data_IF_145623431644
#
_entry.id   IF_145623431644
#
_cell.length_a   1.000
_cell.length_b   1.000
_cell.length_c   1.000
_cell.angle_alpha   90.00
_cell.angle_beta   90.00
_cell.angle_gamma   90.00
#
_symmetry.space_group_name_H-M   'P 1'
#
loop_
_entity.id
_entity.type
_entity.pdbx_description
1 polymer ?
#
# COMPACT_ATOMS: atom_id res chain seq x y z
N UNK A 1 -12.62 4.27 15.51
CA UNK A 1 -12.53 4.31 14.17
C UNK A 1 -13.33 5.12 13.24
N UNK A 2 -14.40 5.76 13.52
CA UNK A 2 -15.22 6.15 12.85
C UNK A 2 -15.31 7.79 12.91
N UNK A 3 -14.67 8.60 14.28
CA UNK A 3 -13.74 9.71 14.45
C UNK A 3 -12.58 9.92 13.62
N UNK A 4 -11.58 9.09 13.31
CA UNK A 4 -10.67 9.10 12.15
C UNK A 4 -11.01 8.84 10.82
N UNK A 5 -12.26 8.03 10.34
CA UNK A 5 -12.81 8.13 9.19
C UNK A 5 -13.26 9.59 8.59
N UNK A 6 -13.53 10.37 9.83
CA UNK A 6 -14.55 11.69 9.72
C UNK A 6 -13.29 12.41 9.01
N UNK A 7 -11.92 12.55 10.23
CA UNK A 7 -10.57 13.27 9.98
C UNK A 7 -10.05 13.31 8.82
N UNK A 8 -9.96 11.47 8.23
CA UNK A 8 -9.24 11.68 7.16
C UNK A 8 -10.27 12.64 5.93
N UNK A 9 -11.47 11.72 5.73
CA UNK A 9 -12.29 12.58 5.12
C UNK A 9 -11.76 14.25 4.76
N UNK A 10 -12.31 14.75 6.10
CA UNK A 10 -12.21 16.09 5.83
C UNK A 10 -11.04 16.81 5.41
N UNK A 11 -10.03 16.32 6.28
CA UNK A 11 -8.38 16.96 5.85
C UNK A 11 -7.37 16.03 5.27
N UNK A 12 -7.59 15.26 4.71
CA UNK A 12 -7.03 14.17 3.90
C UNK A 12 -5.89 13.66 4.68
N UNK A 13 -5.37 12.83 3.68
CA UNK A 13 -4.03 11.94 4.57
C UNK A 13 -3.23 12.49 5.10
N UNK A 14 -2.56 13.70 4.39
CA UNK A 14 -1.41 14.99 5.19
C UNK A 14 -2.06 15.81 5.96
N UNK A 15 -3.57 16.74 5.95
CA UNK A 15 -3.94 17.50 7.08
C UNK A 15 -4.15 16.64 8.55
N UNK A 16 -4.22 15.53 8.39
CA UNK A 16 -4.53 14.62 9.60
C UNK A 16 -3.77 14.55 10.41
N UNK A 17 -4.28 14.50 11.70
CA UNK A 17 -2.94 14.51 12.82
C UNK A 17 -3.68 13.29 14.18
N UNK A 18 -2.58 12.74 14.51
CA UNK A 18 -3.16 11.14 15.74
C UNK A 18 -3.98 12.40 16.69
N UNK A 19 -3.57 13.93 16.99
CA UNK A 19 -4.32 14.55 17.88
C UNK A 19 -5.56 15.31 17.30
N UNK A 20 -5.86 15.56 16.42
CA UNK A 20 -6.99 15.60 15.76
C UNK A 20 -7.90 14.88 15.64
N UNK A 21 -7.72 13.31 15.47
CA UNK A 21 -8.14 11.96 15.39
C UNK A 21 -8.40 11.68 17.30
N UNK A 22 -7.90 11.90 18.21
CA UNK A 22 -7.91 11.89 19.41
C UNK A 22 -9.41 12.93 20.13
N UNK A 23 -8.85 14.25 19.54
CA UNK A 23 -9.90 15.40 19.90
C UNK A 23 -11.41 14.93 19.11
N UNK A 24 -11.70 14.41 17.66
CA UNK A 24 -12.94 14.18 17.44
C UNK A 24 -13.34 12.85 17.57
N UNK A 25 -12.76 11.86 18.43
CA UNK A 25 -12.66 10.67 18.77
C UNK A 25 -13.43 11.06 20.60
N UNK A 26 -13.21 11.96 21.16
CA UNK A 26 -13.33 12.70 22.54
C UNK A 26 -12.43 11.74 23.38
N UNK A 27 -11.33 11.19 23.18
CA UNK A 27 -10.28 10.72 24.25
C UNK A 27 -9.11 11.46 24.09
N UNK A 28 -8.08 11.07 25.03
CA UNK A 28 -6.68 10.79 25.63
C UNK A 28 -5.87 10.99 24.19
N UNK A 29 -5.20 11.48 23.49
CA UNK A 29 -3.78 11.31 22.51
C UNK A 29 -3.65 10.40 23.11
N UNK A 30 -2.84 10.50 24.61
CA UNK A 30 -2.18 9.08 24.51
C UNK A 30 -2.64 7.65 24.24
N UNK A 31 -4.16 7.40 24.48
CA UNK A 31 -5.20 6.32 24.14
C UNK A 31 -4.28 6.04 22.39
N UNK A 32 -4.94 6.86 22.06
CA UNK A 32 -4.68 6.66 20.35
C UNK A 32 -3.06 5.93 19.91
N UNK A 33 -2.22 6.75 21.09
CA UNK A 33 -1.04 6.75 20.54
C UNK A 33 -0.36 5.04 21.37
N UNK A 34 -1.42 4.73 22.27
CA UNK A 34 -1.25 3.00 22.68
C UNK A 34 -1.58 1.90 21.85
N UNK A 35 -2.47 2.16 20.88
CA UNK A 35 -2.92 1.22 20.27
C UNK A 35 -1.75 1.23 18.53
N UNK A 36 -2.24 2.67 18.70
CA UNK A 36 -0.97 2.74 17.12
C UNK A 36 0.04 3.53 17.18
N UNK A 37 1.20 2.93 16.52
CA UNK A 37 2.60 3.36 16.58
C UNK A 37 2.31 4.92 16.07
N UNK A 38 1.72 5.32 14.36
CA UNK A 38 1.17 6.35 13.78
C UNK A 38 0.47 6.91 13.15
N UNK A 39 0.05 7.75 12.45
CA UNK A 39 -1.47 8.14 11.63
C UNK A 39 -1.52 6.54 10.48
N UNK A 40 -0.34 6.38 9.59
CA UNK A 40 -0.59 5.35 8.92
C UNK A 40 -1.05 4.07 9.46
N UNK A 41 -0.84 3.66 10.62
CA UNK A 41 -1.56 2.50 10.71
C UNK A 41 -3.13 2.78 11.15
N UNK A 42 -3.20 3.57 11.64
CA UNK A 42 -4.67 4.29 12.10
C UNK A 42 -5.47 3.94 10.80
N UNK A 43 -4.72 4.65 9.78
CA UNK A 43 -5.02 4.88 8.15
C UNK A 43 -5.84 3.56 7.48
N UNK A 44 -4.59 2.47 7.66
CA UNK A 44 -4.89 1.12 7.35
C UNK A 44 -5.58 0.53 8.19
N UNK A 45 -6.11 0.40 9.07
CA UNK A 45 -7.21 0.19 10.25
C UNK A 45 -8.33 1.25 9.42
N UNK A 46 -8.51 2.14 9.23
CA UNK A 46 -9.80 2.96 8.55
C UNK A 46 -10.40 2.69 7.38
N UNK A 47 -9.08 2.04 6.17
CA UNK A 47 -9.31 1.43 5.31
C UNK A 47 -8.98 -0.07 4.93
N UNK A 48 -9.45 -0.65 6.27
CA UNK A 48 -9.44 -2.01 6.67
C UNK A 48 -8.00 -2.82 5.64
N UNK A 49 -6.83 -2.25 5.88
CA UNK A 49 -5.86 -2.70 4.94
C UNK A 49 -5.23 -3.70 6.08
N UNK A 50 -5.19 -5.30 5.03
CA UNK A 50 -4.58 -6.46 6.57
C UNK A 50 -3.46 -6.33 6.72
N UNK A 51 -2.51 -5.75 6.75
CA UNK A 51 -0.99 -5.35 7.35
C UNK A 51 -0.70 -3.61 7.67
N UNK A 52 -0.12 -3.88 8.27
CA UNK A 52 0.85 -2.37 8.85
C UNK A 52 2.15 -2.08 7.85
N UNK A 53 1.73 -1.02 7.45
CA UNK A 53 2.91 -0.38 6.24
C UNK A 53 4.16 -0.60 6.58
N UNK A 54 4.45 -0.39 8.08
CA UNK A 54 6.15 -0.61 8.17
C UNK A 54 6.19 -1.76 8.29
N UNK A 55 5.75 -3.15 8.43
CA UNK A 55 6.02 -4.41 7.98
C UNK A 55 6.10 -4.31 6.46
N UNK A 56 5.01 -4.39 5.91
CA UNK A 56 4.88 -3.80 4.29
C UNK A 56 6.69 -3.43 3.88
N UNK A 57 6.97 -2.52 4.06
CA UNK A 57 8.09 -1.62 3.71
C UNK A 57 9.42 -2.22 4.01
N UNK A 58 9.21 -2.57 5.55
CA UNK A 58 10.76 -3.70 6.16
C UNK A 58 10.51 -4.90 5.11
N UNK A 59 9.61 -5.69 4.39
CA UNK A 59 9.54 -6.85 4.08
C UNK A 59 10.07 -6.69 2.76
N UNK A 60 9.92 -5.48 1.85
CA UNK A 60 10.17 -5.18 0.81
C UNK A 60 11.68 -4.80 0.28
N UNK A 61 12.06 -3.96 1.80
CA UNK A 61 13.35 -3.49 1.37
C UNK A 61 14.73 -4.32 2.36
N UNK A 62 14.50 -4.87 3.19
CA UNK A 62 15.30 -6.35 3.94
C UNK A 62 15.17 -6.64 2.63
N UNK A 63 17.31 -7.36 2.79
CA UNK A 63 18.20 -7.73 1.59
C UNK A 63 18.59 -7.25 0.95
N UNK A 64 18.83 -8.41 -0.24
CA UNK A 64 19.95 -7.32 -1.25
C UNK A 64 18.98 -6.99 -2.48
N UNK A 65 19.45 -5.87 -2.55
CA UNK A 65 18.62 -4.58 -3.64
C UNK A 65 18.16 -5.71 -4.85
N UNK A 66 18.70 -6.93 -5.67
CA UNK A 66 18.69 -7.26 -6.61
C UNK A 66 17.43 -8.39 -6.33
N UNK A 67 16.71 -8.72 -5.25
CA UNK A 67 15.29 -9.08 -4.86
C UNK A 67 14.03 -8.15 -4.84
N UNK A 68 14.59 -6.56 -4.78
CA UNK A 68 13.49 -6.10 -4.66
C UNK A 68 12.03 -6.62 -5.42
N UNK A 69 12.24 -6.29 -6.81
CA UNK A 69 11.04 -6.76 -7.40
C UNK A 69 9.89 -8.22 -6.63
N UNK A 70 10.91 -9.22 -6.26
CA UNK A 70 10.26 -10.64 -6.16
C UNK A 70 9.53 -10.20 -4.71
N UNK A 71 10.55 -9.62 -3.52
CA UNK A 71 9.97 -9.45 -2.45
C UNK A 71 8.63 -8.24 -2.39
N UNK A 72 8.62 -7.20 -3.19
CA UNK A 72 7.57 -6.61 -3.26
C UNK A 72 5.80 -7.59 -4.02
N UNK A 73 6.42 -8.43 -4.41
CA UNK A 73 5.41 -9.52 -5.13
C UNK A 73 5.04 -10.34 -3.93
N UNK A 74 5.54 -11.12 -3.29
CA UNK A 74 5.65 -12.00 -2.30
C UNK A 74 4.86 -11.25 -1.02
N UNK A 75 5.09 -9.77 -0.91
CA UNK A 75 4.62 -8.75 0.22
C UNK A 75 3.31 -8.37 -0.59
N UNK A 76 2.55 -8.01 -1.17
CA UNK A 76 1.57 -8.02 -2.28
C UNK A 76 0.80 -9.10 -2.15
N UNK A 77 1.47 -10.73 -2.53
CA UNK A 77 0.32 -11.88 -2.67
C UNK A 77 0.23 -12.41 -0.70
N UNK A 78 1.15 -12.03 0.29
CA UNK A 78 0.71 -12.65 1.72
C UNK A 78 -0.33 -11.50 1.76
N UNK A 79 -0.70 -10.18 1.60
CA UNK A 79 -1.22 -9.89 1.86
C UNK A 79 -2.92 -9.65 1.22
N UNK A 80 -2.92 -9.61 -0.36
CA UNK A 80 -4.28 -9.36 -0.86
C UNK A 80 -4.52 -11.14 -1.36
N UNK A 81 -3.65 -12.20 -1.55
CA UNK A 81 -4.65 -13.15 -1.71
C UNK A 81 -4.60 -14.51 -0.80
N UNK A 82 -5.13 -13.33 0.20
CA UNK A 82 -6.22 -14.31 1.34
C UNK A 82 -7.35 -14.33 0.86
N UNK A 83 -8.65 -15.17 1.44
CA UNK A 83 -9.78 -15.03 1.75
C UNK A 83 -10.45 -12.97 1.95
N UNK A 84 -9.74 -12.92 3.05
CA UNK A 84 -9.96 -11.63 3.50
C UNK A 84 -9.63 -10.19 2.82
N UNK A 85 -8.12 -10.81 2.76
CA UNK A 85 -7.54 -9.68 1.44
C UNK A 85 -8.05 -9.36 -0.04
N UNK A 86 -8.83 -10.27 -0.50
CA UNK A 86 -9.76 -10.65 -1.52
C UNK A 86 -11.20 -9.42 -1.60
N UNK A 87 -11.74 -10.02 -0.79
CA UNK A 87 -12.76 -8.91 0.09
C UNK A 87 -12.86 -7.83 0.24
N UNK A 88 -11.66 -7.37 0.84
CA UNK A 88 -10.87 -5.86 0.58
C UNK A 88 -10.83 -5.46 -0.22
N UNK A 89 -9.41 -5.69 -1.20
CA UNK A 89 -9.31 -4.93 -2.42
C UNK A 89 -11.00 -4.74 -2.91
N UNK A 90 -12.05 -5.29 -3.38
CA UNK A 90 -13.16 -4.77 -3.85
C UNK A 90 -13.82 -3.54 -3.03
N UNK A 91 -13.84 -3.34 -1.72
CA UNK A 91 -14.03 -2.46 -0.67
C UNK A 91 -13.14 -1.00 -1.04
N UNK A 92 -11.76 -1.01 -1.08
CA UNK A 92 -10.83 -0.46 -1.32
C UNK A 92 -10.95 0.24 -2.59
N UNK A 93 -11.20 -0.38 -4.25
CA UNK A 93 -11.22 0.01 -5.22
C UNK A 93 -12.37 1.04 -5.36
N UNK A 94 -13.63 0.20 -4.49
CA UNK A 94 -14.42 0.64 -4.35
C UNK A 94 -14.89 2.46 -4.05
N UNK A 95 -13.62 2.64 -2.34
CA UNK A 95 -13.43 3.52 -2.33
C UNK A 95 -13.22 4.88 -2.65
N UNK A 96 -11.86 3.83 -3.31
CA UNK A 96 -10.81 4.92 -4.51
C UNK A 96 -11.83 5.54 -5.30
N UNK A 97 -12.51 4.73 -6.24
CA UNK A 97 -13.49 5.15 -7.39
C UNK A 97 -14.71 5.67 -7.06
N UNK A 98 -15.28 6.09 -5.77
CA UNK A 98 -16.04 6.17 -5.04
C UNK A 98 -16.36 7.81 -4.82
N UNK A 99 -15.11 8.16 -4.90
CA UNK A 99 -14.86 10.03 -4.56
C UNK A 99 -13.38 10.06 -4.92
N UNK A 100 -13.42 11.60 -5.23
CA UNK A 100 -12.36 12.14 -5.48
C UNK A 100 -11.14 12.54 -4.15
N UNK A 101 -12.20 12.23 -2.80
CA UNK A 101 -11.44 12.34 -1.57
C UNK A 101 -10.76 11.31 -1.36
N UNK A 102 -11.28 10.10 -1.45
CA UNK A 102 -10.73 8.26 -1.42
C UNK A 102 -9.53 8.50 -1.81
N UNK A 103 -10.11 9.16 -3.34
CA UNK A 103 -8.54 8.77 -4.73
C UNK A 103 -7.64 9.56 -3.82
N UNK A 104 -7.51 10.46 -3.15
CA UNK A 104 -6.98 11.40 -2.88
C UNK A 104 -6.17 10.99 -1.86
N UNK A 105 -6.74 10.43 -0.88
CA UNK A 105 -6.19 10.19 0.34
C UNK A 105 -5.60 8.53 0.48
N UNK A 106 -5.86 7.75 -1.07
CA UNK A 106 -5.11 6.70 -1.34
C UNK A 106 -3.55 7.21 -1.32
N UNK A 107 -3.57 7.75 -2.57
CA UNK A 107 -2.58 8.70 -3.02
C UNK A 107 -1.91 8.86 -2.31
N UNK A 108 -1.67 9.73 -1.16
CA UNK A 108 -1.09 10.52 -0.03
C UNK A 108 -1.07 9.45 0.38
N UNK A 109 -1.40 8.19 0.97
CA UNK A 109 -0.96 7.47 1.91
C UNK A 109 0.03 6.31 0.99
N UNK A 110 -0.25 6.15 -0.38
CA UNK A 110 0.51 5.63 -0.69
C UNK A 110 2.14 6.17 -0.89
N UNK A 111 2.34 7.08 -1.85
CA UNK A 111 3.29 7.85 -1.91
C UNK A 111 3.85 8.19 -1.00
N UNK A 112 3.84 8.81 0.39
CA UNK A 112 4.55 8.81 1.21
C UNK A 112 4.75 7.57 2.19
N UNK A 113 4.01 6.72 2.79
CA UNK A 113 4.42 5.48 3.42
C UNK A 113 4.39 4.17 3.02
N UNK A 114 4.59 4.07 1.76
CA UNK A 114 5.23 3.15 1.22
C UNK A 114 5.90 3.43 -0.21
N UNK A 115 5.63 3.91 -0.92
CA UNK A 115 6.59 4.39 -1.65
C UNK A 115 8.01 5.36 -2.16
N UNK A 116 7.52 6.27 -1.09
CA UNK A 116 8.89 7.57 -0.75
C UNK A 116 9.87 6.91 0.33
N UNK A 117 8.93 5.85 1.08
CA UNK A 117 10.06 4.84 2.15
C UNK A 117 10.78 3.89 1.45
N UNK A 118 10.34 3.34 0.17
CA UNK A 118 10.90 2.18 -0.83
C UNK A 118 11.89 2.79 -1.42
N UNK A 119 11.53 4.09 -1.71
CA UNK A 119 12.54 4.52 -3.01
C UNK A 119 13.88 5.24 -2.20
N UNK A 120 13.40 5.64 -0.95
CA UNK A 120 15.00 6.24 0.25
C UNK A 120 15.95 4.78 -0.02
N UNK A 121 15.98 3.88 0.39
CA UNK A 121 16.37 2.98 0.42
C UNK A 121 17.26 2.32 -1.27
N UNK A 122 16.28 2.30 -2.18
CA UNK A 122 17.12 1.95 -3.39
C UNK A 122 18.34 3.08 -4.22
N UNK A 123 18.40 4.34 -3.70
CA UNK A 123 19.79 4.73 -3.88
C UNK A 123 19.95 4.93 -6.07
N UNK A 124 18.82 4.84 -6.36
CA UNK A 124 18.92 5.18 -8.15
C UNK A 124 18.32 6.74 -8.58
N UNK A 125 18.21 6.72 -9.29
CA UNK A 125 17.85 7.85 -10.22
C UNK A 125 16.42 8.42 -10.06
N UNK A 126 16.12 9.29 -10.54
CA UNK A 126 14.26 9.19 -10.24
C UNK A 126 13.63 8.70 -9.53
N UNK A 127 14.00 7.95 -8.12
CA UNK A 127 13.49 7.20 -7.05
C UNK A 127 11.82 7.58 -7.16
N UNK A 128 11.63 8.64 -7.11
CA UNK A 128 9.84 8.87 -7.15
C UNK A 128 8.87 8.15 -8.41
N UNK A 129 9.65 8.61 -9.43
CA UNK A 129 9.27 8.24 -10.39
C UNK A 129 9.26 6.90 -10.79
N UNK A 130 10.11 6.21 -10.48
CA UNK A 130 10.52 4.72 -10.67
C UNK A 130 9.52 3.73 -9.51
N UNK A 131 9.05 4.35 -7.86
CA UNK A 131 8.31 3.85 -7.47
C UNK A 131 6.82 3.84 -7.50
N UNK A 132 6.24 4.77 -8.53
CA UNK A 132 5.35 5.36 -9.25
C UNK A 132 5.11 4.38 -9.98
N UNK A 133 5.97 4.13 -10.48
CA UNK A 133 5.73 3.08 -11.87
C UNK A 133 5.52 1.59 -11.61
N UNK A 134 6.27 1.64 -10.18
CA UNK A 134 6.59 0.11 -9.85
C UNK A 134 4.77 -0.49 -9.20
N UNK A 135 4.27 1.19 -8.33
CA UNK A 135 2.89 1.25 -8.07
C UNK A 135 1.97 1.16 -9.26
N UNK A 136 2.19 1.30 -10.16
CA UNK A 136 1.44 1.56 -11.36
C UNK A 136 1.06 0.07 -11.79
N UNK A 137 2.01 -0.72 -11.76
CA UNK A 137 1.78 -2.37 -12.10
C UNK A 137 1.16 -3.36 -11.15
N UNK A 138 1.52 -2.55 -9.81
CA UNK A 138 0.44 -3.16 -8.79
C UNK A 138 -0.64 -3.15 -8.68
N UNK A 139 -1.06 -2.12 -8.86
CA UNK A 139 -2.49 -1.83 -9.08
C UNK A 139 -3.04 -2.29 -10.42
N UNK A 140 -2.47 -2.48 -11.39
CA UNK A 140 -3.28 -3.04 -12.41
C UNK A 140 -3.20 -4.47 -12.27
N UNK A 141 -2.03 -4.80 -11.36
CA UNK A 141 -2.52 -6.67 -11.13
C UNK A 141 -3.44 -7.00 -10.04
N UNK A 142 -3.70 -6.29 -9.12
CA UNK A 142 -5.00 -5.80 -7.84
C UNK A 142 -6.36 -5.61 -9.40
N UNK A 143 -6.27 -5.02 -10.07
CA UNK A 143 -6.98 -4.87 -10.96
C UNK A 143 -7.52 -6.03 -11.91
N UNK A 144 -6.93 -6.81 -12.17
CA UNK A 144 -6.37 -7.61 -13.08
C UNK A 144 -7.02 -8.63 -12.30
N UNK A 145 -6.53 -9.15 -11.25
CA UNK A 145 -6.68 -10.01 -10.45
C UNK A 145 -7.62 -10.47 -9.79
N UNK A 146 -8.09 -9.18 -9.39
CA UNK A 146 -9.13 -9.81 -8.06
C UNK A 146 -10.55 -9.03 -8.53
N UNK A 147 -10.61 -7.77 -9.09
CA UNK A 147 -11.66 -7.25 -9.91
C UNK A 147 -12.26 -7.91 -10.94
N UNK A 148 -11.34 -7.31 -12.02
CA UNK A 148 -11.66 -8.25 -13.09
C UNK A 148 -11.55 -9.55 -13.57
N UNK A 149 -10.87 -10.03 -12.81
CA UNK A 149 -10.78 -11.53 -13.02
C UNK A 149 -10.77 -12.03 -13.90
N UNK A 150 -9.67 -11.64 -14.90
CA UNK A 150 -9.06 -11.87 -16.02
C UNK A 150 -8.11 -13.23 -15.80
N UNK A 151 -8.40 -14.76 -16.48
CA UNK A 151 -8.04 -15.88 -16.44
C UNK A 151 -6.91 -15.51 -17.95
N UNK A 152 -5.74 -16.36 -17.48
CA UNK A 152 -5.32 -17.18 -16.54
C UNK A 152 -4.66 -16.47 -15.33
N UNK A 153 -4.51 -15.57 -15.12
CA UNK A 153 -4.08 -14.34 -14.25
C UNK A 153 -5.01 -14.63 -12.90
N UNK A 154 -5.97 -14.54 -12.85
CA UNK A 154 -6.53 -14.66 -12.22
C UNK A 154 -6.76 -16.00 -10.77
N UNK A 155 -6.32 -17.18 -11.64
CA UNK A 155 -6.59 -18.53 -11.18
C UNK A 155 -5.04 -18.69 -10.68
N UNK A 156 -4.18 -18.39 -11.20
CA UNK A 156 -2.62 -18.67 -11.20
C UNK A 156 -2.40 -18.74 -9.98
N UNK A 157 -1.23 -19.97 -9.61
CA UNK A 157 -0.72 -19.46 -8.16
C UNK A 157 0.41 -18.80 -8.37
N UNK A 158 0.85 -17.72 -7.42
CA UNK A 158 1.17 -16.27 -7.02
C UNK A 158 2.70 -16.80 -7.06
N UNK A 159 2.78 -18.32 -6.98
CA UNK A 159 4.59 -18.53 -7.43
C UNK A 159 4.76 -18.87 -8.91
N UNK A 160 4.15 -19.36 -9.25
CA UNK A 160 4.12 -18.94 -11.18
C UNK A 160 3.97 -17.56 -11.69
N UNK A 161 3.52 -16.62 -11.10
CA UNK A 161 3.23 -15.36 -12.07
C UNK A 161 4.57 -14.86 -11.43
N UNK A 162 5.50 -14.54 -10.01
CA UNK A 162 6.19 -13.90 -9.42
C UNK A 162 7.57 -14.29 -10.71
N UNK A 163 7.66 -15.20 -11.37
CA UNK A 163 8.95 -15.00 -12.47
C UNK A 163 9.08 -14.27 -13.48
N UNK A 164 7.21 -13.87 -14.09
CA UNK A 164 7.11 -13.41 -15.13
C UNK A 164 7.26 -11.58 -14.79
N UNK A 165 6.76 -11.63 -13.68
CA UNK A 165 6.27 -9.99 -12.84
C UNK A 165 7.54 -9.52 -12.23
N UNK A 166 8.25 -10.48 -11.55
CA UNK A 166 9.41 -9.52 -10.80
C UNK A 166 10.64 -8.63 -11.23
N UNK A 167 11.38 -9.20 -12.59
CA UNK A 167 11.84 -8.44 -13.29
C UNK A 167 11.35 -6.70 -13.90
N UNK A 168 9.96 -6.99 -14.20
CA UNK A 168 9.59 -5.54 -14.75
C UNK A 168 9.46 -4.50 -13.39
N UNK A 169 9.25 -5.22 -12.65
CA UNK A 169 9.33 -4.78 -11.22
C UNK A 169 10.39 -4.41 -10.65
N UNK A 170 11.60 -5.13 -10.74
CA UNK A 170 12.92 -5.05 -10.10
C UNK A 170 13.30 -4.07 -11.43
N UNK A 171 13.42 -3.96 -12.58
CA UNK A 171 13.90 -2.89 -13.52
C UNK A 171 13.46 -1.64 -13.15
N UNK A 172 12.14 -1.39 -12.59
CA UNK A 172 11.78 -0.15 -12.21
C UNK A 172 12.35 0.36 -10.81
N UNK A 173 12.18 -0.72 -9.94
CA UNK A 173 13.04 -0.32 -8.69
C UNK A 173 14.29 -0.22 -8.21
N UNK A 174 15.42 -1.09 -9.00
CA UNK A 174 16.22 -0.78 -9.23
C UNK A 174 17.51 -0.64 -10.52
N UNK A 175 16.73 -0.23 -11.53
CA UNK A 175 17.24 -0.48 -12.83
C UNK A 175 17.93 -1.40 -13.50
N UNK A 176 18.30 -1.54 -14.44
CA UNK A 176 18.88 -2.71 -15.69
C UNK A 176 19.94 -2.99 -15.03
N UNK A 177 20.67 -4.45 -14.76
CA UNK A 177 21.86 -4.24 -14.70
C UNK A 177 22.76 -4.32 -15.59
N UNK A 178 23.63 -3.42 -15.51
CA UNK A 178 24.67 -3.25 -16.75
C UNK A 178 25.27 -4.73 -17.09
#
# INVERSE_FOLDING_TARGET
>A
MAAARGEFAAHGYEGTTLRGIARAASVDARLVHHYFSGKDEVFAAVMEIPARPQELVMGITSGDPDGLGERLLRTFFSVWDTPQGRERVIALISSVTSSESGARMIREFLTREIFARIAAVIGVDDPELRASLAASQMVGLMMARYVVRLEPLASADPEDLIPFLAPTLQRYLAGDKD
#
